data_IF_122445202046
#
_entry.id   IF_122445202046
#
_cell.length_a   1.000
_cell.length_b   1.000
_cell.length_c   1.000
_cell.angle_alpha   90.00
_cell.angle_beta   90.00
_cell.angle_gamma   90.00
#
_symmetry.space_group_name_H-M   'P 1'
#
loop_
_entity.id
_entity.type
_entity.pdbx_description
1 polymer ?
#
# COMPACT_ATOMS: atom_id res chain seq x y z
N UNK A 1 70.53 51.14 -75.34
CA UNK A 1 71.03 49.62 -74.87
C UNK A 1 70.27 48.88 -74.79
N UNK A 2 70.41 47.84 -76.13
CA UNK A 2 70.23 46.31 -76.43
C UNK A 2 70.53 45.34 -75.56
N UNK A 3 70.43 44.45 -74.78
CA UNK A 3 69.41 43.04 -76.15
C UNK A 3 68.15 42.42 -75.43
N UNK A 4 67.40 42.10 -76.40
CA UNK A 4 67.05 40.28 -76.09
C UNK A 4 66.08 40.01 -75.36
N UNK A 5 64.73 39.47 -75.77
CA UNK A 5 64.00 38.53 -76.54
C UNK A 5 64.49 37.27 -75.86
N UNK A 6 63.96 36.57 -75.06
CA UNK A 6 63.44 34.99 -75.37
C UNK A 6 61.91 34.57 -74.61
N UNK A 7 61.02 33.95 -75.47
CA UNK A 7 60.07 33.40 -75.14
C UNK A 7 60.60 31.65 -75.35
N UNK A 8 59.85 30.64 -74.93
CA UNK A 8 58.36 30.41 -74.39
C UNK A 8 58.43 29.12 -73.72
N UNK A 9 56.98 28.89 -73.25
CA UNK A 9 56.90 27.45 -72.99
C UNK A 9 56.11 27.16 -71.83
N UNK A 10 54.96 27.23 -71.24
CA UNK A 10 53.90 26.13 -70.11
C UNK A 10 54.67 26.00 -69.24
N UNK A 11 53.81 26.09 -68.24
CA UNK A 11 53.26 25.33 -67.36
C UNK A 11 52.12 25.81 -66.35
N UNK A 12 50.86 24.89 -66.25
CA UNK A 12 49.98 24.65 -65.74
C UNK A 12 49.98 25.42 -64.52
N UNK A 13 48.69 25.78 -64.58
CA UNK A 13 47.60 25.67 -63.46
C UNK A 13 47.65 24.68 -62.17
N UNK A 14 48.61 25.26 -60.93
CA UNK A 14 48.61 24.29 -59.65
C UNK A 14 47.81 25.13 -58.78
N UNK A 15 46.53 25.31 -58.77
CA UNK A 15 45.57 25.27 -57.24
C UNK A 15 46.05 24.56 -56.14
N UNK A 16 46.30 24.30 -55.39
CA UNK A 16 46.49 23.40 -53.84
C UNK A 16 45.53 22.65 -54.02
N UNK A 17 46.30 21.58 -54.76
CA UNK A 17 45.09 20.37 -54.50
C UNK A 17 44.92 20.03 -52.93
N UNK A 18 43.79 20.39 -52.50
CA UNK A 18 43.79 19.56 -50.93
C UNK A 18 43.47 18.40 -51.04
N UNK A 19 44.53 18.13 -50.62
CA UNK A 19 44.79 16.43 -50.31
C UNK A 19 43.34 16.06 -49.55
N UNK A 20 42.96 14.95 -49.89
CA UNK A 20 41.76 14.00 -49.54
C UNK A 20 41.96 13.63 -48.07
N UNK A 21 41.59 14.02 -46.90
CA UNK A 21 41.88 13.92 -45.54
C UNK A 21 41.66 12.42 -45.38
N UNK A 22 42.63 11.82 -44.84
CA UNK A 22 42.47 10.42 -44.67
C UNK A 22 41.13 10.29 -43.53
N UNK A 23 40.23 9.23 -43.59
CA UNK A 23 39.12 8.84 -42.75
C UNK A 23 39.64 9.29 -41.17
N UNK A 24 40.88 8.51 -41.23
CA UNK A 24 41.80 9.01 -39.53
C UNK A 24 42.11 10.53 -38.93
N UNK A 25 42.34 11.39 -40.30
CA UNK A 25 42.70 12.62 -39.81
C UNK A 25 41.20 13.34 -39.62
N UNK A 26 40.31 12.87 -40.23
CA UNK A 26 38.85 13.37 -39.81
C UNK A 26 38.54 12.98 -38.99
N UNK A 27 38.75 11.79 -38.20
CA UNK A 27 38.16 11.03 -36.77
C UNK A 27 38.87 11.87 -35.57
N UNK A 28 40.48 12.21 -36.22
CA UNK A 28 40.75 12.82 -35.05
C UNK A 28 40.76 14.23 -34.86
N UNK A 29 40.04 14.63 -35.75
CA UNK A 29 39.97 16.18 -36.22
C UNK A 29 38.36 16.61 -35.48
N UNK A 30 37.44 15.39 -35.53
CA UNK A 30 36.11 15.55 -35.41
C UNK A 30 35.19 14.46 -34.36
N UNK A 31 35.86 13.35 -34.70
CA UNK A 31 35.52 11.85 -33.70
C UNK A 31 35.97 12.12 -32.23
N UNK A 32 37.17 12.72 -32.04
CA UNK A 32 37.90 12.57 -30.34
C UNK A 32 37.08 13.89 -29.69
N UNK A 33 36.83 15.28 -30.48
CA UNK A 33 36.26 16.65 -29.49
C UNK A 33 34.50 15.84 -29.63
N UNK A 34 34.26 15.28 -29.98
CA UNK A 34 32.33 14.71 -29.82
C UNK A 34 32.46 13.74 -28.75
N UNK A 35 33.69 12.54 -28.99
CA UNK A 35 33.48 11.69 -27.89
C UNK A 35 33.67 12.08 -26.56
N UNK A 36 35.04 13.32 -26.11
CA UNK A 36 35.33 13.97 -24.99
C UNK A 36 34.00 14.74 -24.84
N UNK A 37 33.08 15.27 -25.66
CA UNK A 37 32.25 15.72 -25.08
C UNK A 37 30.85 15.15 -24.95
N UNK A 38 30.68 13.39 -25.45
CA UNK A 38 30.00 12.69 -24.73
C UNK A 38 29.94 12.32 -23.29
N UNK A 39 31.65 12.24 -23.49
CA UNK A 39 32.09 11.68 -22.03
C UNK A 39 31.99 12.82 -21.06
N UNK A 40 32.05 13.53 -21.36
CA UNK A 40 32.14 15.15 -20.16
C UNK A 40 30.65 15.26 -20.06
N UNK A 41 29.89 14.69 -21.14
CA UNK A 41 28.49 14.66 -20.89
C UNK A 41 27.82 14.02 -19.49
N UNK A 42 28.05 12.53 -19.91
CA UNK A 42 28.38 11.16 -19.39
C UNK A 42 28.41 11.26 -17.94
N UNK A 43 29.69 11.87 -17.50
CA UNK A 43 29.85 12.60 -16.39
C UNK A 43 29.23 13.09 -15.69
N UNK A 44 29.00 14.69 -16.21
CA UNK A 44 27.73 15.20 -15.63
C UNK A 44 26.62 14.35 -15.07
N UNK A 45 26.33 13.66 -16.22
CA UNK A 45 24.58 13.28 -15.44
C UNK A 45 24.92 12.32 -14.28
N UNK A 46 26.04 11.17 -14.85
CA UNK A 46 26.94 9.98 -13.27
C UNK A 46 26.72 11.12 -12.10
N UNK A 47 27.44 12.30 -12.29
CA UNK A 47 27.79 12.96 -11.06
C UNK A 47 26.07 13.76 -10.37
N UNK A 48 25.43 14.23 -11.35
CA UNK A 48 24.13 15.01 -10.92
C UNK A 48 23.14 13.70 -10.36
N UNK A 49 23.37 12.77 -10.84
CA UNK A 49 22.58 11.18 -10.23
C UNK A 49 23.07 11.05 -8.80
N UNK A 50 24.95 10.99 -8.51
CA UNK A 50 25.19 10.54 -7.17
C UNK A 50 24.79 11.73 -6.47
N UNK A 51 24.48 13.12 -6.75
CA UNK A 51 24.31 14.36 -5.90
C UNK A 51 22.81 14.25 -5.46
N UNK A 52 21.97 14.09 -6.61
CA UNK A 52 20.69 13.53 -6.21
C UNK A 52 20.19 12.53 -5.33
N UNK A 53 21.04 11.23 -5.37
CA UNK A 53 20.80 9.98 -4.63
C UNK A 53 21.46 10.47 -3.64
N UNK A 54 22.56 11.42 -2.59
CA UNK A 54 22.94 12.09 -1.94
C UNK A 54 21.74 12.69 -1.44
N UNK A 55 21.77 13.80 -1.83
CA UNK A 55 20.51 15.06 -1.25
C UNK A 55 19.49 14.11 -1.16
N UNK A 56 18.80 13.22 -1.78
CA UNK A 56 17.27 12.70 -1.12
C UNK A 56 17.62 11.36 -0.23
N UNK A 57 18.54 11.14 0.20
CA UNK A 57 19.24 10.29 1.33
C UNK A 57 18.77 11.11 2.94
N UNK A 58 19.75 12.34 2.30
CA UNK A 58 19.85 13.32 3.88
C UNK A 58 19.27 14.23 4.07
N UNK A 59 18.37 14.85 2.92
CA UNK A 59 17.87 15.83 3.09
C UNK A 59 16.54 15.94 2.45
N UNK A 60 15.26 17.16 2.66
CA UNK A 60 13.92 16.67 2.36
C UNK A 60 14.09 18.03 2.07
N UNK A 61 13.25 18.36 0.68
CA UNK A 61 12.99 19.44 -0.01
C UNK A 61 11.86 20.53 0.00
N UNK A 62 11.62 21.14 0.85
CA UNK A 62 10.50 21.89 0.78
C UNK A 62 9.85 22.63 0.09
N UNK A 63 8.97 23.00 -0.63
CA UNK A 63 8.35 23.45 -1.83
C UNK A 63 8.24 24.76 -1.78
N UNK A 64 7.65 25.40 -0.98
CA UNK A 64 7.93 27.02 -1.05
C UNK A 64 8.29 27.89 0.35
N UNK A 65 9.37 28.67 0.13
CA UNK A 65 10.62 28.79 -0.45
C UNK A 65 11.23 27.42 -0.24
N UNK A 66 11.38 27.58 -1.69
CA UNK A 66 12.74 25.83 -1.67
C UNK A 66 13.87 25.72 -1.31
N UNK A 67 14.12 25.43 0.01
CA UNK A 67 15.01 24.88 1.00
C UNK A 67 15.35 23.71 1.32
N UNK A 68 16.11 23.21 1.95
CA UNK A 68 16.75 21.79 2.62
C UNK A 68 16.47 22.09 3.87
N UNK A 69 15.74 20.68 3.86
CA UNK A 69 15.90 20.63 5.90
C UNK A 69 16.90 18.95 6.03
N UNK A 70 16.80 18.95 7.00
CA UNK A 70 17.89 17.32 7.70
C UNK A 70 16.28 16.60 7.54
N UNK A 71 16.57 15.12 6.76
CA UNK A 71 15.68 13.96 7.28
C UNK A 71 15.24 13.81 8.11
N UNK A 72 16.09 14.40 9.39
CA UNK A 72 15.62 14.00 10.94
C UNK A 72 14.74 15.13 11.67
N UNK A 73 14.39 16.23 10.61
CA UNK A 73 13.26 17.10 10.53
C UNK A 73 11.82 16.70 10.63
N UNK A 74 12.04 15.77 9.59
CA UNK A 74 10.47 15.54 9.31
C UNK A 74 9.97 14.76 9.84
N UNK A 75 8.86 15.24 10.52
CA UNK A 75 7.68 14.48 11.43
C UNK A 75 8.32 14.44 12.68
N UNK A 76 8.94 15.60 13.06
CA UNK A 76 9.38 15.58 14.29
C UNK A 76 8.69 16.52 15.14
N UNK A 77 7.55 17.30 14.91
CA UNK A 77 6.77 18.18 15.86
C UNK A 77 7.03 19.59 15.62
N UNK A 78 7.96 19.50 15.03
CA UNK A 78 8.08 21.01 14.83
C UNK A 78 7.61 21.58 13.34
N UNK A 79 6.98 22.73 12.72
CA UNK A 79 7.29 23.15 11.36
C UNK A 79 8.50 24.08 10.82
N UNK A 80 8.92 23.03 10.22
CA UNK A 80 10.32 23.77 9.80
C UNK A 80 10.02 24.03 8.44
N UNK A 81 9.08 23.71 7.07
CA UNK A 81 9.22 24.18 6.15
C UNK A 81 7.43 25.02 6.13
N UNK A 82 7.69 25.82 5.44
CA UNK A 82 6.79 26.79 5.49
C UNK A 82 5.11 26.55 5.14
N UNK A 83 3.86 26.39 5.92
CA UNK A 83 3.15 25.54 5.85
C UNK A 83 2.83 23.76 6.82
N UNK A 84 4.12 23.53 6.91
CA UNK A 84 4.38 22.78 7.64
C UNK A 84 4.25 21.29 6.95
N UNK A 85 4.87 21.36 5.59
CA UNK A 85 4.45 20.50 4.87
C UNK A 85 5.66 19.16 4.73
N UNK A 86 6.46 19.33 5.93
CA UNK A 86 7.30 18.20 6.97
C UNK A 86 6.50 17.30 7.78
N UNK A 87 5.34 17.78 8.52
CA UNK A 87 4.53 17.58 9.00
C UNK A 87 3.11 16.86 8.82
N UNK A 88 3.06 17.08 7.35
CA UNK A 88 1.72 16.55 6.75
C UNK A 88 1.62 15.37 6.38
N UNK A 89 2.22 14.44 5.99
CA UNK A 89 3.22 13.38 5.72
C UNK A 89 3.15 12.37 6.80
N UNK A 90 3.20 12.23 7.88
CA UNK A 90 3.64 11.76 8.75
C UNK A 90 2.36 10.87 9.32
N UNK A 91 3.21 9.22 10.04
CA UNK A 91 2.36 7.98 10.78
C UNK A 91 1.80 9.22 11.56
N UNK A 92 0.27 8.55 11.64
CA UNK A 92 -1.13 9.30 12.31
C UNK A 92 -0.97 8.40 14.22
N UNK A 93 -1.48 8.58 15.12
CA UNK A 93 -2.15 8.25 15.73
C UNK A 93 -3.51 7.92 15.23
N UNK A 94 -4.36 6.42 15.63
CA UNK A 94 -5.72 6.19 15.05
C UNK A 94 -6.39 7.37 16.19
N UNK A 95 -7.66 7.97 14.86
CA UNK A 95 -8.41 9.20 15.89
C UNK A 95 -9.19 8.27 16.70
N UNK A 96 -9.92 9.16 18.46
CA UNK A 96 -10.09 8.51 18.77
C UNK A 96 -11.95 8.90 18.32
N UNK A 97 -12.30 7.79 17.50
CA UNK A 97 -13.62 7.91 16.99
C UNK A 97 -14.54 6.82 17.92
N UNK A 98 -15.82 7.09 17.95
CA UNK A 98 -16.92 6.60 18.04
C UNK A 98 -17.18 4.71 18.13
N UNK A 99 -17.78 4.35 18.51
CA UNK A 99 -17.82 2.94 18.40
C UNK A 99 -18.81 2.87 17.26
N UNK A 100 -18.26 1.64 16.72
CA UNK A 100 -18.99 1.43 15.21
C UNK A 100 -20.25 0.96 15.99
N UNK A 101 -21.38 0.98 15.46
CA UNK A 101 -22.83 0.72 15.67
C UNK A 101 -23.39 -0.68 14.69
N UNK A 102 -22.96 -1.43 14.31
CA UNK A 102 -22.78 -2.17 13.34
C UNK A 102 -22.03 -3.42 13.15
N UNK A 103 -22.54 -4.80 13.13
CA UNK A 103 -21.40 -5.81 13.12
C UNK A 103 -22.11 -6.88 12.81
N UNK A 104 -21.26 -7.88 12.65
CA UNK A 104 -21.46 -9.29 12.35
C UNK A 104 -21.45 -10.27 13.08
N UNK A 105 -22.30 -11.34 13.38
CA UNK A 105 -22.60 -12.42 14.12
C UNK A 105 -22.17 -13.72 13.31
N UNK A 106 -20.96 -14.11 13.86
CA UNK A 106 -20.44 -15.47 12.96
C UNK A 106 -21.41 -16.89 13.06
N UNK A 107 -22.73 -16.60 13.41
CA UNK A 107 -24.11 -17.31 13.55
C UNK A 107 -24.66 -16.99 12.24
N UNK A 108 -24.40 -17.46 11.18
CA UNK A 108 -24.99 -17.18 9.62
C UNK A 108 -24.68 -15.41 8.90
N UNK A 109 -23.15 -15.17 9.40
CA UNK A 109 -23.40 -13.87 9.15
C UNK A 109 -24.05 -12.72 9.17
N UNK A 110 -24.74 -13.21 10.51
CA UNK A 110 -26.03 -12.36 10.26
C UNK A 110 -25.59 -10.97 10.91
N UNK A 111 -26.21 -9.81 10.26
CA UNK A 111 -26.20 -8.32 10.57
C UNK A 111 -26.99 -8.27 12.01
N UNK A 112 -26.35 -7.23 12.79
CA UNK A 112 -26.09 -7.01 14.10
C UNK A 112 -26.54 -5.43 14.26
N UNK A 113 -26.84 -4.58 14.78
CA UNK A 113 -27.18 -3.36 14.54
C UNK A 113 -27.28 -2.38 16.34
N UNK A 114 -26.80 -2.10 16.72
CA UNK A 114 -26.61 -1.83 17.98
C UNK A 114 -27.80 -0.48 18.11
N UNK A 115 -28.99 -0.86 19.29
CA UNK A 115 -30.26 0.14 19.34
C UNK A 115 -29.48 1.32 20.34
N UNK A 116 -29.59 2.89 20.02
CA UNK A 116 -28.98 3.66 21.09
C UNK A 116 -29.73 3.42 22.22
N UNK A 117 -30.86 3.65 22.20
CA UNK A 117 -32.22 3.93 22.86
C UNK A 117 -32.21 2.87 24.54
N UNK A 118 -31.33 1.21 23.89
CA UNK A 118 -31.72 0.64 24.85
C UNK A 118 -30.28 -0.11 25.61
N UNK A 119 -29.28 0.65 24.21
CA UNK A 119 -27.87 -0.17 24.46
C UNK A 119 -27.53 -1.89 23.95
N UNK A 120 -28.71 -2.33 23.48
CA UNK A 120 -28.97 -3.46 23.07
C UNK A 120 -28.82 -3.99 21.78
N UNK A 121 -27.61 -5.30 21.56
CA UNK A 121 -27.53 -5.10 19.78
C UNK A 121 -28.80 -5.92 19.09
N UNK A 122 -29.70 -5.72 18.30
CA UNK A 122 -31.19 -6.64 18.03
C UNK A 122 -30.34 -6.99 16.33
N UNK A 123 -30.64 -8.30 15.97
CA UNK A 123 -30.75 -8.67 14.93
C UNK A 123 -31.35 -7.77 13.15
N UNK A 124 -30.96 -7.96 12.26
CA UNK A 124 -31.95 -6.87 11.66
C UNK A 124 -32.66 -8.28 10.21
N UNK A 125 -34.09 -7.89 10.68
CA UNK A 125 -35.03 -8.23 9.90
C UNK A 125 -34.76 -8.40 7.99
N UNK A 126 -35.27 -9.33 7.54
CA UNK A 126 -34.88 -9.39 6.42
C UNK A 126 -35.83 -8.52 5.18
N UNK A 127 -37.33 -8.18 5.95
CA UNK A 127 -38.23 -7.30 5.27
C UNK A 127 -37.68 -5.71 4.44
N UNK A 128 -37.65 -5.78 3.62
CA UNK A 128 -37.49 -4.90 3.00
C UNK A 128 -35.83 -4.34 2.77
N UNK A 129 -35.28 -5.03 3.51
CA UNK A 129 -33.39 -4.82 2.96
C UNK A 129 -33.10 -4.95 1.65
N UNK A 130 -32.46 -3.87 1.62
CA UNK A 130 -32.35 -3.43 -0.15
C UNK A 130 -30.81 -2.92 -0.24
N UNK A 131 -30.20 -3.59 -1.18
CA UNK A 131 -28.61 -3.41 -1.27
C UNK A 131 -28.22 -1.54 -1.09
N UNK A 132 -29.07 -0.54 -0.51
CA UNK A 132 -28.57 0.41 0.09
C UNK A 132 -28.08 0.50 1.62
N UNK A 133 -28.70 -0.42 2.19
CA UNK A 133 -28.80 -0.77 3.50
C UNK A 133 -27.65 -1.55 3.55
N UNK A 134 -27.44 -2.70 2.73
CA UNK A 134 -26.28 -3.52 2.75
C UNK A 134 -24.81 -2.55 2.19
N UNK A 135 -24.77 -1.44 2.07
CA UNK A 135 -23.31 -0.67 1.59
C UNK A 135 -23.30 0.26 2.94
N UNK A 136 -24.53 0.61 3.68
CA UNK A 136 -24.50 1.71 4.35
C UNK A 136 -23.62 0.83 5.20
N UNK A 137 -24.20 -0.41 6.01
CA UNK A 137 -23.75 -1.40 6.82
C UNK A 137 -22.35 -1.90 6.55
N UNK A 138 -21.93 -2.27 5.44
CA UNK A 138 -20.71 -2.84 5.79
C UNK A 138 -19.68 -1.19 5.08
N UNK A 139 -19.86 0.47 4.95
CA UNK A 139 -19.40 1.17 5.20
C UNK A 139 -19.27 2.14 6.52
N UNK A 140 -20.08 1.45 7.42
CA UNK A 140 -19.63 1.39 8.67
C UNK A 140 -18.70 0.79 9.44
N UNK A 141 -18.90 -0.26 8.84
CA UNK A 141 -17.86 -1.52 9.10
C UNK A 141 -16.27 -1.22 8.07
N UNK A 142 -16.28 0.03 7.60
CA UNK A 142 -15.29 0.17 7.09
C UNK A 142 -14.75 -0.75 5.30
N UNK A 143 -16.13 -1.13 5.16
CA UNK A 143 -15.79 -1.50 3.54
C UNK A 143 -16.14 -0.92 2.64
N UNK A 144 -16.00 0.75 2.67
CA UNK A 144 -16.85 1.38 1.26
C UNK A 144 -16.44 0.91 0.07
N UNK A 145 -15.31 0.38 -0.41
CA UNK A 145 -15.18 -0.05 -1.67
C UNK A 145 -15.31 -1.49 -1.95
N UNK A 146 -16.20 -2.18 -1.14
CA UNK A 146 -17.09 -3.66 -1.45
C UNK A 146 -17.98 -3.44 -2.30
N UNK A 147 -18.33 -4.51 -2.93
CA UNK A 147 -19.90 -4.87 -3.25
C UNK A 147 -20.06 -5.97 -2.66
N UNK A 148 -21.31 -5.25 -1.47
CA UNK A 148 -21.90 -6.47 -0.38
C UNK A 148 -22.64 -7.05 -1.25
N UNK A 149 -23.05 -8.45 -0.68
CA UNK A 149 -23.78 -9.63 -0.91
C UNK A 149 -24.77 -9.91 0.15
N UNK A 150 -25.81 -10.43 0.41
CA UNK A 150 -26.87 -10.29 1.33
C UNK A 150 -28.05 -11.64 0.71
N UNK A 151 -28.48 -12.74 1.81
CA UNK A 151 -29.68 -13.38 1.73
C UNK A 151 -30.22 -13.41 2.59
N UNK A 152 -31.60 -13.96 2.71
CA UNK A 152 -32.67 -14.55 3.67
C UNK A 152 -32.06 -15.46 4.56
N UNK A 153 -31.84 -15.55 5.72
CA UNK A 153 -31.28 -16.77 6.40
C UNK A 153 -32.91 -17.37 7.77
N UNK A 154 -33.56 -18.05 7.66
CA UNK A 154 -34.56 -18.82 8.48
C UNK A 154 -34.13 -18.28 9.95
N UNK A 155 -35.31 -18.19 10.71
CA UNK A 155 -35.14 -17.97 12.12
C UNK A 155 -35.35 -19.82 12.84
N UNK A 156 -34.75 -19.51 13.49
CA UNK A 156 -34.74 -20.87 14.52
C UNK A 156 -35.74 -21.07 15.33
N UNK A 157 -36.78 -21.88 15.99
CA UNK A 157 -37.89 -21.63 16.12
C UNK A 157 -37.06 -21.96 17.83
N UNK A 158 -36.42 -22.42 18.17
CA UNK A 158 -35.77 -22.38 19.62
C UNK A 158 -34.67 -21.29 19.91
N UNK A 159 -34.72 -20.29 18.52
CA UNK A 159 -33.88 -19.05 19.32
C UNK A 159 -34.29 -17.75 19.56
N UNK A 160 -34.06 -17.17 20.72
CA UNK A 160 -34.40 -16.00 21.32
C UNK A 160 -33.73 -14.95 21.14
N UNK A 161 -33.91 -14.11 19.86
CA UNK A 161 -33.27 -13.51 19.12
C UNK A 161 -34.42 -11.59 19.11
N UNK A 162 -33.92 -10.73 19.50
CA UNK A 162 -34.53 -9.33 19.10
C UNK A 162 -33.91 -9.57 17.85
N UNK A 163 -35.57 -9.23 16.90
CA UNK A 163 -35.54 -8.88 15.47
C UNK A 163 -36.13 -7.69 15.58
N UNK A 164 -35.17 -6.76 14.50
CA UNK A 164 -35.55 -5.54 14.42
C UNK A 164 -35.81 -5.30 12.62
N UNK A 165 -37.07 -4.17 12.28
CA UNK A 165 -36.64 -3.67 11.66
C UNK A 165 -35.68 -2.31 11.55
N UNK A 166 -35.27 -2.46 10.09
CA UNK A 166 -33.74 -1.24 10.00
C UNK A 166 -34.03 -0.15 8.72
N UNK A 167 -33.15 1.09 9.45
CA UNK A 167 -33.64 2.20 8.02
C UNK A 167 -31.88 2.76 8.26
N UNK A 168 -31.91 3.27 7.07
CA UNK A 168 -30.68 4.59 6.82
C UNK A 168 -31.17 5.65 7.34
N UNK A 169 -30.34 6.27 8.32
CA UNK A 169 -30.52 8.08 8.52
C UNK A 169 -29.25 8.58 8.14
N UNK A 170 -28.66 9.30 7.21
CA UNK A 170 -27.29 9.99 7.32
C UNK A 170 -25.88 9.57 7.28
N UNK A 171 -26.29 7.88 6.39
CA UNK A 171 -25.27 7.02 6.25
C UNK A 171 -24.91 6.05 7.46
N UNK A 172 -25.56 6.43 8.31
CA UNK A 172 -25.78 5.44 9.63
C UNK A 172 -27.22 4.45 9.52
N UNK A 173 -26.77 3.44 10.03
CA UNK A 173 -27.94 2.32 10.19
C UNK A 173 -28.25 2.36 11.93
N UNK A 174 -29.93 2.64 11.84
CA UNK A 174 -30.62 3.16 12.91
C UNK A 174 -31.66 1.86 12.98
N UNK A 175 -32.01 1.55 14.30
CA UNK A 175 -33.27 0.27 14.43
C UNK A 175 -34.49 1.27 14.60
N UNK A 176 -35.39 0.80 13.72
CA UNK A 176 -36.89 1.18 13.52
C UNK A 176 -37.76 0.52 14.53
N UNK A 177 -38.38 1.74 15.32
CA UNK A 177 -39.00 1.28 16.82
C UNK A 177 -40.35 1.77 16.30
N UNK A 178 -41.74 0.95 17.01
CA UNK A 178 -41.27 -0.77 17.05
C UNK A 178 -42.01 -1.25 15.02
N UNK A 179 -41.49 -1.24 14.24
CA UNK A 179 -41.98 -2.11 12.95
C UNK A 179 -42.20 -3.41 13.79
N UNK A 180 -43.21 -3.77 13.54
CA UNK A 180 -43.96 -5.18 13.67
C UNK A 180 -43.02 -6.46 13.57
N UNK A 181 -43.15 -7.43 14.10
CA UNK A 181 -43.10 -8.86 13.74
C UNK A 181 -42.13 -8.64 12.44
N UNK A 182 -40.95 -9.51 12.66
CA UNK A 182 -40.22 -9.91 10.87
C UNK A 182 -41.34 -10.34 9.98
N UNK A 183 -41.67 -10.21 9.11
CA UNK A 183 -43.16 -11.34 8.19
C UNK A 183 -41.95 -12.22 7.79
N UNK A 184 -41.30 -11.99 7.00
CA UNK A 184 -40.75 -13.19 6.65
C UNK A 184 -40.18 -14.22 7.49
N UNK A 185 -40.26 -13.85 8.70
CA UNK A 185 -39.40 -14.97 9.66
C UNK A 185 -37.57 -15.40 9.06
N UNK A 186 -37.00 -14.24 8.58
CA UNK A 186 -35.66 -14.31 8.13
C UNK A 186 -35.30 -13.15 8.06
N UNK A 187 -33.71 -13.65 8.82
CA UNK A 187 -32.45 -12.48 9.33
C UNK A 187 -31.93 -12.07 8.09
N UNK A 188 -31.28 -11.09 7.88
CA UNK A 188 -29.97 -10.85 6.93
C UNK A 188 -28.92 -11.15 7.22
N UNK A 189 -28.39 -12.16 6.20
CA UNK A 189 -27.29 -12.51 5.74
C UNK A 189 -26.39 -11.70 5.65
N UNK A 190 -25.33 -11.02 6.02
CA UNK A 190 -23.92 -10.00 5.20
C UNK A 190 -23.19 -10.20 4.82
N UNK A 191 -22.44 -10.19 3.79
CA UNK A 191 -20.99 -10.38 3.39
C UNK A 191 -20.64 -9.39 2.51
N UNK A 192 -19.71 -8.21 3.06
CA UNK A 192 -19.18 -7.09 2.50
C UNK A 192 -18.16 -7.51 1.56
N UNK A 193 -17.57 -8.73 1.63
CA UNK A 193 -15.97 -8.34 0.88
C UNK A 193 -15.91 -10.22 0.74
N UNK A 194 -15.70 -10.74 -0.33
CA UNK A 194 -15.15 -12.13 -0.39
C UNK A 194 -13.54 -12.04 0.08
N UNK A 195 -13.45 -12.73 0.95
CA UNK A 195 -12.31 -12.43 1.92
C UNK A 195 -12.24 -14.17 2.18
N UNK A 196 -10.35 -14.46 2.80
CA UNK A 196 -9.75 -15.54 3.02
C UNK A 196 -9.87 -17.24 2.27
N UNK A 197 -10.30 -16.72 0.75
CA UNK A 197 -10.26 -17.80 -0.40
C UNK A 197 -8.89 -17.65 -0.61
N UNK A 198 -8.21 -18.76 -0.64
CA UNK A 198 -6.73 -18.82 -1.36
C UNK A 198 -7.45 -20.18 -2.83
N UNK A 199 -7.00 -19.69 -3.81
CA UNK A 199 -6.77 -20.93 -5.58
C UNK A 199 -5.71 -22.00 -5.11
N UNK A 200 -4.93 -22.11 -4.15
CA UNK A 200 -4.38 -23.46 -3.51
C UNK A 200 -4.05 -23.41 -2.44
N UNK A 201 -4.42 -25.13 -2.28
CA UNK A 201 -4.68 -25.62 -0.95
C UNK A 201 -2.90 -24.65 0.01
N UNK A 202 -3.24 -24.69 0.62
CA UNK A 202 -2.03 -24.44 2.09
C UNK A 202 -1.13 -25.75 1.88
N UNK A 203 0.15 -26.02 1.32
CA UNK A 203 0.72 -27.19 2.00
C UNK A 203 2.47 -26.03 2.35
N UNK A 204 2.54 -26.24 3.67
CA UNK A 204 3.64 -26.08 4.21
C UNK A 204 3.55 -27.40 5.16
N UNK A 205 4.49 -28.07 5.22
CA UNK A 205 4.65 -28.77 6.51
C UNK A 205 6.55 -28.88 6.51
N UNK A 206 6.33 -28.00 8.12
CA UNK A 206 8.00 -27.81 8.85
C UNK A 206 8.95 -26.87 7.94
N UNK A 207 8.10 -25.82 7.49
CA UNK A 207 8.94 -24.72 7.11
C UNK A 207 9.54 -24.27 5.88
N UNK A 208 9.02 -25.65 5.20
CA UNK A 208 8.92 -25.25 3.82
C UNK A 208 8.53 -24.25 2.73
N UNK A 209 9.14 -23.56 1.72
CA UNK A 209 8.93 -22.26 0.79
C UNK A 209 7.36 -22.66 0.57
N UNK A 210 6.90 -21.39 1.07
CA UNK A 210 5.19 -21.12 0.51
C UNK A 210 5.22 -20.73 -0.38
N UNK A 211 4.07 -20.62 -0.82
CA UNK A 211 3.89 -19.87 -2.33
C UNK A 211 3.00 -18.73 -2.01
N UNK A 212 3.30 -17.43 -2.63
CA UNK A 212 1.97 -16.57 -2.76
C UNK A 212 0.79 -16.66 -3.46
N UNK A 213 0.85 -17.35 -4.00
CA UNK A 213 -0.64 -18.17 -4.32
C UNK A 213 -1.32 -18.93 -3.37
N UNK A 214 -0.62 -19.45 -2.13
CA UNK A 214 -1.31 -19.78 -1.05
C UNK A 214 -1.58 -18.90 -0.26
N UNK A 215 -1.25 -17.97 0.05
CA UNK A 215 -1.18 -16.95 1.09
C UNK A 215 -1.29 -15.42 0.26
N UNK A 216 -2.54 -15.60 -0.23
CA UNK A 216 -2.81 -14.31 -1.69
C UNK A 216 -2.87 -13.23 -0.51
N UNK A 217 -3.20 -12.86 0.81
CA UNK A 217 -3.68 -11.43 1.67
C UNK A 217 -1.96 -11.31 1.76
N UNK A 218 -0.86 -11.96 2.12
CA UNK A 218 0.57 -11.66 2.76
C UNK A 218 0.91 -10.06 1.64
N UNK A 219 1.56 -9.31 2.35
CA UNK A 219 1.93 -8.30 2.07
C UNK A 219 3.58 -7.90 2.46
N UNK A 220 4.80 -7.45 1.88
CA UNK A 220 5.61 -6.83 1.88
C UNK A 220 5.56 -5.41 2.49
N UNK A 221 5.77 -4.99 3.65
CA UNK A 221 5.68 -3.03 4.03
C UNK A 221 7.23 -2.71 3.97
N UNK A 222 7.33 -2.00 3.50
CA UNK A 222 9.16 -1.94 2.74
C UNK A 222 9.45 0.28 2.60
N UNK A 223 10.21 0.66 3.66
CA UNK A 223 10.75 1.30 3.30
C UNK A 223 12.25 2.12 2.60
N UNK A 224 11.88 2.76 1.94
CA UNK A 224 13.48 2.87 1.22
C UNK A 224 13.55 1.71 0.40
N UNK A 225 12.77 1.31 0.00
CA UNK A 225 12.83 0.00 -1.42
C UNK A 225 13.10 -1.48 -0.38
N UNK A 226 13.47 -1.27 0.96
CA UNK A 226 14.01 -2.57 1.90
C UNK A 226 12.52 -3.34 2.60
N UNK A 227 12.66 -4.48 3.08
CA UNK A 227 11.79 -4.99 3.51
C UNK A 227 11.89 -4.52 4.99
N UNK A 228 10.56 -4.37 5.71
CA UNK A 228 10.70 -4.00 7.03
C UNK A 228 10.10 -4.96 7.97
N UNK A 229 8.44 -5.01 7.48
CA UNK A 229 7.17 -5.90 8.50
C UNK A 229 6.78 -6.80 7.01
N UNK A 230 6.15 -7.87 7.60
CA UNK A 230 5.12 -8.40 6.99
C UNK A 230 3.73 -7.42 7.26
N UNK A 231 2.70 -7.80 6.60
CA UNK A 231 1.10 -7.50 6.63
C UNK A 231 0.15 -8.39 5.78
N UNK A 232 -1.14 -7.75 6.31
CA UNK A 232 -2.40 -8.64 5.48
C UNK A 232 -3.58 -7.66 5.00
N UNK A 233 -3.53 -8.21 3.64
CA UNK A 233 -4.95 -7.24 3.25
C UNK A 233 -6.03 -7.73 3.50
N UNK A 234 -6.71 -6.25 3.94
CA UNK A 234 -8.21 -6.51 4.51
C UNK A 234 -8.93 -6.27 3.27
N UNK A 235 -8.95 -5.20 2.72
CA UNK A 235 -9.60 -4.86 1.26
C UNK A 235 -8.34 -4.21 0.38
N UNK A 236 -9.03 -3.35 -1.01
CA UNK A 236 -8.50 -3.24 -2.10
C UNK A 236 -7.48 -1.91 -1.70
N UNK A 237 -7.50 -1.08 -0.17
CA UNK A 237 -6.99 0.00 -0.10
C UNK A 237 -6.15 -0.29 1.64
N UNK A 238 -6.46 -1.36 2.46
CA UNK A 238 -6.11 -1.11 3.60
C UNK A 238 -5.33 -2.49 3.79
N UNK A 239 -3.87 -2.29 4.66
CA UNK A 239 -3.52 -3.44 5.03
C UNK A 239 -3.53 -3.57 6.29
N UNK A 240 -4.05 -4.25 7.13
CA UNK A 240 -2.84 -4.51 8.94
C UNK A 240 -1.88 -4.79 8.66
N UNK A 241 -1.37 -4.33 9.54
CA UNK A 241 0.19 -4.32 10.32
C UNK A 241 0.11 -4.56 11.88
N UNK A 242 1.45 -4.32 12.21
CA UNK A 242 1.94 -4.10 13.61
C UNK A 242 2.41 -2.66 14.20
N UNK A 243 2.11 -2.09 14.88
CA UNK A 243 2.39 0.09 14.95
C UNK A 243 3.94 -0.17 15.04
N UNK A 244 4.51 -1.88 15.90
CA UNK A 244 5.88 -1.32 15.73
C UNK A 244 6.73 -1.00 14.97
N UNK A 245 6.51 -1.61 13.21
CA UNK A 245 6.79 -1.67 12.13
C UNK A 245 7.51 0.35 11.83
N UNK A 246 6.61 0.88 12.56
CA UNK A 246 6.81 2.43 11.81
C UNK A 246 7.62 3.39 13.16
N UNK A 247 8.32 2.86 14.11
CA UNK A 247 8.46 3.55 15.31
C UNK A 247 9.58 4.01 14.96
N UNK A 248 10.28 3.34 13.80
CA UNK A 248 12.03 4.02 13.63
C UNK A 248 11.62 5.45 12.43
N UNK A 249 10.49 4.90 11.50
CA UNK A 249 10.73 6.09 10.38
C UNK A 249 9.23 6.29 10.31
N UNK A 250 8.73 7.97 10.45
CA UNK A 250 7.54 8.31 10.67
C UNK A 250 7.10 9.13 9.33
N UNK A 251 7.98 9.13 8.43
CA UNK A 251 7.38 9.77 7.09
C UNK A 251 6.76 8.92 6.08
N UNK A 252 5.35 8.83 5.86
CA UNK A 252 4.69 8.02 4.89
C UNK A 252 5.27 7.98 3.64
N UNK A 253 6.00 9.01 2.74
CA UNK A 253 6.28 9.07 1.48
C UNK A 253 7.39 7.78 1.28
N UNK A 254 7.80 7.23 2.33
CA UNK A 254 9.08 6.68 1.73
C UNK A 254 8.47 5.07 1.95
N UNK A 255 7.32 4.97 3.07
CA UNK A 255 6.80 3.86 2.58
C UNK A 255 5.71 3.02 1.37
N UNK A 256 6.59 2.22 0.87
CA UNK A 256 5.61 1.23 -0.17
C UNK A 256 5.25 0.01 0.35
N UNK A 257 3.85 -0.85 0.05
CA UNK A 257 2.95 -2.31 0.31
C UNK A 257 3.66 -2.85 -1.18
N UNK A 258 3.80 -4.04 -1.13
CA UNK A 258 4.33 -5.23 -2.15
C UNK A 258 3.54 -6.15 -1.94
N UNK A 259 2.49 -6.81 -2.89
CA UNK A 259 1.63 -7.65 -2.61
C UNK A 259 1.51 -8.80 -4.07
N UNK A 260 0.72 -9.48 -4.12
CA UNK A 260 1.01 -11.10 -5.15
C UNK A 260 2.41 -11.54 -5.44
N UNK A 261 3.23 -11.26 -4.68
CA UNK A 261 4.87 -11.78 -5.36
C UNK A 261 5.64 -12.29 -3.37
N UNK A 262 6.33 -13.53 -3.93
CA UNK A 262 6.82 -14.19 -2.82
C UNK A 262 8.49 -13.67 -3.07
N UNK A 263 8.74 -13.00 -3.67
CA UNK A 263 10.33 -12.63 -3.93
C UNK A 263 10.08 -10.94 -3.73
N UNK A 264 11.18 -10.63 -2.79
CA UNK A 264 11.54 -8.83 -2.49
C UNK A 264 12.17 -8.50 -3.43
N UNK A 265 12.25 -8.84 -4.23
CA UNK A 265 13.55 -7.93 -5.35
C UNK A 265 12.38 -6.61 -6.10
N UNK A 266 13.04 -6.54 -7.53
CA UNK A 266 12.46 -5.52 -8.02
C UNK A 266 10.86 -5.91 -8.72
N UNK A 267 9.83 -5.28 -8.02
CA UNK A 267 8.75 -5.35 -8.89
C UNK A 267 7.81 -4.25 -8.20
N UNK A 268 6.89 -3.79 -8.74
CA UNK A 268 6.09 -2.53 -8.49
C UNK A 268 5.67 -2.93 -6.89
N UNK A 269 5.94 -1.42 -6.17
CA UNK A 269 5.48 -1.60 -5.15
C UNK A 269 4.08 -0.17 -5.15
N UNK A 270 3.60 -0.39 -4.26
CA UNK A 270 2.01 0.72 -4.11
C UNK A 270 2.41 1.62 -2.86
N UNK A 271 2.46 2.35 -2.90
CA UNK A 271 2.77 3.77 -2.53
C UNK A 271 1.24 4.43 -1.45
N UNK A 272 1.70 4.31 -0.19
CA UNK A 272 1.05 4.31 1.43
C UNK A 272 0.62 6.17 0.99
N UNK A 273 -1.15 6.39 1.37
CA UNK A 273 -1.13 7.20 1.25
C UNK A 273 -1.60 7.51 3.14
N UNK A 274 -1.75 6.91 3.92
CA UNK A 274 -1.43 7.17 5.33
C UNK A 274 -1.18 5.72 6.14
N UNK A 275 -0.80 6.36 7.22
CA UNK A 275 -0.24 4.89 8.27
C UNK A 275 -1.45 5.64 9.57
N UNK A 276 -1.91 4.78 10.08
CA UNK A 276 -3.03 4.57 11.08
C UNK A 276 -1.93 3.78 12.59
N UNK A 277 -1.55 4.43 13.41
CA UNK A 277 -0.94 3.51 14.96
C UNK A 277 -1.94 3.48 16.09
N UNK A 278 -2.11 2.43 16.66
CA UNK A 278 -3.23 2.74 17.78
C UNK A 278 -2.22 3.49 19.16
N UNK A 279 -0.91 3.30 19.23
CA UNK A 279 -0.53 4.33 19.60
C UNK A 279 1.64 4.25 19.61
N UNK A 280 1.93 5.60 19.53
CA UNK A 280 2.97 5.49 19.90
C UNK A 280 3.74 5.35 20.80
N UNK A 281 3.45 4.66 22.20
CA UNK A 281 4.43 5.17 23.31
C UNK A 281 5.78 4.21 23.18
N UNK A 282 6.80 4.76 23.51
CA UNK A 282 7.98 4.00 23.55
C UNK A 282 8.13 3.69 24.81
N UNK A 283 7.62 3.54 25.53
CA UNK A 283 7.84 3.41 27.29
C UNK A 283 6.96 2.32 28.04
N UNK A 284 5.88 2.13 27.57
CA UNK A 284 5.37 0.63 28.22
C UNK A 284 5.18 -0.67 27.11
N UNK A 285 5.24 -1.71 27.54
CA UNK A 285 5.35 -2.87 26.17
C UNK A 285 4.22 -3.30 26.29
N UNK A 286 3.57 -3.36 24.38
CA UNK A 286 3.10 -4.21 23.55
C UNK A 286 1.47 -4.50 23.55
N UNK A 287 1.24 -3.83 24.84
CA UNK A 287 -0.85 -4.18 24.87
C UNK A 287 -1.26 -4.07 23.20
N UNK A 288 -1.03 -2.93 22.94
CA UNK A 288 -2.05 -2.60 21.34
C UNK A 288 -1.01 -2.76 20.06
N UNK A 289 -0.34 -3.80 19.75
CA UNK A 289 0.65 -3.79 18.60
C UNK A 289 -0.31 -3.82 17.63
N UNK A 290 -0.83 -2.51 17.00
CA UNK A 290 -1.62 -2.94 15.38
C UNK A 290 -1.44 -1.72 14.74
N UNK A 291 -1.36 -1.44 13.62
CA UNK A 291 -1.44 -0.07 12.69
C UNK A 291 -2.18 -1.03 11.58
N UNK A 292 -3.01 0.60 10.92
CA UNK A 292 -3.75 -0.29 9.65
C UNK A 292 -2.82 1.34 8.61
N UNK A 293 -2.33 0.16 7.32
CA UNK A 293 -2.03 1.79 6.08
C UNK A 293 -2.91 1.39 5.19
N UNK A 294 -3.25 2.47 5.11
CA UNK A 294 -4.15 3.08 3.77
C UNK A 294 -3.09 3.29 2.35
N UNK A 295 -3.37 2.79 1.44
CA UNK A 295 -2.83 2.38 -0.25
C UNK A 295 -2.64 3.81 -0.80
N UNK A 296 -2.45 4.25 -1.89
CA UNK A 296 -2.64 5.66 -1.95
C UNK A 296 -3.45 5.33 -3.56
N UNK A 297 -3.29 4.05 -4.05
CA UNK A 297 -4.35 2.97 -4.97
C UNK A 297 -4.56 1.80 -4.65
N UNK A 298 -6.14 1.14 -5.31
CA UNK A 298 -6.53 0.44 -4.53
C UNK A 298 -5.50 -1.23 -5.61
N UNK A 299 -5.81 -2.07 -4.66
CA UNK A 299 -4.86 -3.16 -4.86
C UNK A 299 -5.78 -4.05 -6.38
N UNK A 300 -5.36 -4.70 -7.54
CA UNK A 300 -6.43 -5.28 -7.83
C UNK A 300 -6.21 -6.89 -7.65
N UNK A 301 -7.30 -7.35 -6.92
CA UNK A 301 -7.99 -8.60 -6.58
C UNK A 301 -7.47 -9.40 -8.17
N UNK A 302 -6.68 -10.77 -7.47
CA UNK A 302 -6.44 -11.74 -8.30
C UNK A 302 -5.87 -13.13 -7.67
N UNK A 303 -5.06 -13.85 -8.58
CA UNK A 303 -4.93 -15.38 -8.25
C UNK A 303 -3.74 -15.24 -6.71
N UNK A 304 -3.49 -13.87 -6.72
CA UNK A 304 -2.21 -14.02 -5.49
C UNK A 304 -2.45 -12.75 -4.95
N UNK A 305 -3.37 -12.27 -4.81
CA UNK A 305 -3.57 -10.82 -4.59
C UNK A 305 -5.25 -10.83 -3.93
N UNK A 306 -5.30 -11.44 -2.59
CA UNK A 306 -6.98 -11.57 -2.21
C UNK A 306 -6.96 -10.75 -0.57
N UNK A 307 -7.94 -10.68 0.10
CA UNK A 307 -8.24 -10.23 1.23
C UNK A 307 -8.20 -10.92 2.04
N UNK A 308 -7.62 -11.18 3.41
CA UNK A 308 -8.19 -12.02 4.40
C UNK A 308 -9.26 -11.79 5.10
N UNK A 309 -10.03 -12.80 5.75
CA UNK A 309 -11.44 -12.31 6.64
C UNK A 309 -10.60 -11.73 8.01
N UNK A 310 -11.44 -10.85 8.95
CA UNK A 310 -11.45 -10.39 10.18
C UNK A 310 -12.48 -11.36 11.05
N UNK A 311 -12.08 -11.83 11.99
CA UNK A 311 -13.11 -12.70 13.21
C UNK A 311 -14.41 -11.99 13.51
N UNK A 312 -15.30 -12.57 13.48
CA UNK A 312 -16.59 -11.99 13.62
C UNK A 312 -16.33 -11.79 15.05
N UNK A 313 -17.17 -10.38 16.01
CA UNK A 313 -17.31 -10.42 17.34
C UNK A 313 -17.58 -11.48 18.51
N UNK A 314 -18.11 -12.38 17.98
CA UNK A 314 -17.89 -13.25 18.98
C UNK A 314 -17.71 -14.70 18.75
N UNK A 315 -16.32 -14.30 18.06
CA UNK A 315 -15.58 -15.67 17.55
C UNK A 315 -14.32 -15.47 18.57
N UNK A 316 -14.35 -16.42 19.45
CA UNK A 316 -12.99 -16.97 20.05
C UNK A 316 -12.35 -17.94 19.30
N UNK A 317 -10.87 -17.68 19.01
CA UNK A 317 -9.90 -18.57 19.21
C UNK A 317 -9.54 -19.37 20.19
N UNK A 318 -10.01 -20.95 19.81
CA UNK A 318 -10.11 -21.89 20.76
C UNK A 318 -8.18 -22.58 20.91
N UNK A 319 -7.69 -22.26 22.51
CA UNK A 319 -6.47 -22.68 22.85
C UNK A 319 -6.21 -23.85 21.70
N UNK A 320 -4.93 -23.91 21.60
CA UNK A 320 -4.35 -25.29 21.35
C UNK A 320 -4.77 -25.42 19.47
N UNK A 321 -5.55 -23.92 18.94
CA UNK A 321 -6.10 -24.40 17.23
C UNK A 321 -4.85 -24.37 16.61
N UNK A 322 -4.94 -25.41 16.27
CA UNK A 322 -3.55 -25.35 14.47
C UNK A 322 -3.78 -23.89 13.76
N UNK A 323 -2.83 -22.94 13.66
CA UNK A 323 -2.80 -21.87 13.03
C UNK A 323 -1.39 -21.91 12.19
N UNK A 324 -1.40 -20.88 11.38
CA UNK A 324 -0.44 -20.89 10.14
C UNK A 324 0.05 -19.69 10.64
N UNK A 325 1.39 -19.06 10.15
CA UNK A 325 2.17 -17.79 10.28
C UNK A 325 3.61 -18.48 8.89
N UNK A 326 3.25 -16.81 8.36
CA UNK A 326 3.79 -16.61 6.88
C UNK A 326 4.80 -15.42 7.02
N UNK A 327 5.87 -15.75 6.45
CA UNK A 327 6.39 -14.30 6.38
C UNK A 327 7.83 -13.86 5.51
N UNK A 328 8.59 -13.24 5.28
CA UNK A 328 9.80 -12.85 5.18
C UNK A 328 10.85 -13.22 6.32
N UNK A 329 11.11 -14.06 6.91
CA UNK A 329 11.45 -14.47 8.23
C UNK A 329 13.17 -14.80 7.85
N UNK A 330 13.92 -14.65 8.76
CA UNK A 330 15.28 -15.13 9.02
C UNK A 330 14.95 -16.40 9.67
N UNK A 331 15.49 -17.34 8.42
CA UNK A 331 15.65 -19.03 8.31
C UNK A 331 16.35 -19.38 9.21
N UNK A 332 17.87 -18.81 9.31
CA UNK A 332 18.44 -18.80 10.18
C UNK A 332 19.68 -17.50 11.00
N UNK A 333 20.09 -17.45 12.22
CA UNK A 333 20.31 -16.47 12.66
C UNK A 333 21.30 -15.65 11.97
N UNK A 334 22.04 -15.77 11.12
CA UNK A 334 22.96 -15.25 10.36
C UNK A 334 22.58 -15.37 8.71
N UNK A 335 21.08 -16.09 8.46
CA UNK A 335 20.80 -16.02 7.24
C UNK A 335 20.41 -15.15 6.20
N UNK A 336 19.75 -15.08 5.15
CA UNK A 336 19.37 -13.83 3.96
C UNK A 336 17.58 -13.98 4.67
N UNK A 337 16.57 -13.12 4.62
CA UNK A 337 15.36 -13.03 4.67
C UNK A 337 15.17 -14.46 3.08
N UNK A 338 13.98 -15.69 3.56
CA UNK A 338 14.02 -16.03 2.70
C UNK A 338 12.13 -16.34 2.94
N UNK A 339 11.35 -16.37 2.13
CA UNK A 339 10.07 -17.08 2.16
C UNK A 339 9.66 -18.12 2.64
N UNK A 340 8.84 -18.40 4.02
CA UNK A 340 8.60 -19.10 4.87
C UNK A 340 7.18 -19.20 5.25
#
# INVERSE_FOLDING_TARGET
QDPDSNQPLNSLDVTPLRKPRTPMETFKKVGIPIIAALLSVAIIIIVAVLIKVILDKYYFLCGQPLHFIPRRQVCDGQQDCASGEDEQHCVKNFPDESPVAVRLSRDRSTLQVLDPATGSWASACFDNFTEALAKTACGQMGYDSSKPTFRAVEISPDQDLDVVGITENGQELQVQNPSGPCLSGSLVSLHCLACGESLKAPRVVGGEKASVDSWPWQVSIQYNKQHICGGSILDPHWILTAAHCFRKHHDVSNWKVRAGSDKLGSFPSLPVANIFVFELNTTYPKEKDIALVKLQFPLTFSGTVRPICLPFFDEELIPATPLWVIGWGFTEPDGGKSWV
#
